data_IF_354064408043
#
_entry.id   IF_354064408043
#
_cell.length_a   1.000
_cell.length_b   1.000
_cell.length_c   1.000
_cell.angle_alpha   90.00
_cell.angle_beta   90.00
_cell.angle_gamma   90.00
#
_symmetry.space_group_name_H-M   'P 1'
#
loop_
_entity.id
_entity.type
_entity.pdbx_description
1 polymer ?
#
# COMPACT_ATOMS: atom_id res chain seq x y z
N UNK A 1 3.68 -5.91 27.74
CA UNK A 1 2.64 -5.75 26.99
C UNK A 1 2.52 -4.08 26.06
N UNK A 2 3.24 -4.38 25.18
CA UNK A 2 3.24 -2.78 24.18
C UNK A 2 2.24 -2.62 23.19
N UNK A 3 0.63 -2.37 23.22
CA UNK A 3 -0.11 -2.27 22.69
C UNK A 3 0.10 -1.49 21.12
N UNK A 4 0.72 -0.74 21.14
CA UNK A 4 1.25 0.00 20.16
C UNK A 4 1.80 -1.10 18.78
N UNK A 5 2.42 -2.60 19.38
CA UNK A 5 3.00 -3.41 18.10
C UNK A 5 1.69 -4.06 17.36
N UNK A 6 1.33 -4.38 18.07
CA UNK A 6 -0.26 -5.35 17.66
C UNK A 6 -1.15 -4.24 16.97
N UNK A 7 -1.44 -3.15 16.90
CA UNK A 7 -1.71 -2.50 16.18
C UNK A 7 -1.21 -2.37 15.21
N UNK A 8 -0.16 -1.99 15.10
CA UNK A 8 0.99 -1.59 13.63
C UNK A 8 0.94 -3.13 12.96
N UNK A 9 1.13 -4.11 13.29
CA UNK A 9 0.82 -5.56 12.86
C UNK A 9 -0.48 -5.77 12.32
N UNK A 10 -1.49 -5.32 12.72
CA UNK A 10 -2.94 -5.48 12.46
C UNK A 10 -2.75 -4.89 11.17
N UNK A 11 -2.55 -3.63 11.00
CA UNK A 11 -2.65 -2.47 10.29
C UNK A 11 -1.76 -3.21 8.87
N UNK A 12 -0.78 -3.43 9.29
CA UNK A 12 -0.05 -4.16 7.98
C UNK A 12 -0.77 -5.82 7.57
N UNK A 13 -0.86 -6.50 8.58
CA UNK A 13 -1.67 -7.52 8.16
C UNK A 13 -3.12 -7.41 7.48
N UNK A 14 -3.77 -5.98 7.42
CA UNK A 14 -4.79 -5.56 6.59
C UNK A 14 -4.77 -4.84 5.24
N UNK A 15 -3.40 -4.32 5.12
CA UNK A 15 -2.73 -4.04 4.10
C UNK A 15 -2.71 -4.95 3.20
N UNK A 16 -1.83 -6.04 3.60
CA UNK A 16 -1.17 -7.44 3.19
C UNK A 16 -2.75 -8.27 2.56
N UNK A 17 -3.77 -7.70 2.80
CA UNK A 17 -4.98 -8.54 2.57
C UNK A 17 -5.66 -8.00 1.45
N UNK A 18 -5.41 -6.60 1.54
CA UNK A 18 -6.12 -5.80 0.51
C UNK A 18 -4.96 -6.21 -0.44
N UNK A 19 -3.58 -5.67 -0.38
CA UNK A 19 -2.61 -6.54 -1.76
C UNK A 19 -3.21 -7.50 -2.15
N UNK A 20 -3.35 -8.62 -1.39
CA UNK A 20 -3.54 -10.14 -1.87
C UNK A 20 -5.21 -10.17 -2.79
N UNK A 21 -5.85 -9.21 -2.17
CA UNK A 21 -7.43 -9.41 -3.05
C UNK A 21 -7.37 -8.69 -4.69
N UNK A 22 -6.47 -7.74 -4.66
CA UNK A 22 -6.21 -6.75 -5.56
C UNK A 22 -5.44 -7.49 -6.67
N UNK A 23 -3.96 -7.83 -5.94
CA UNK A 23 -3.47 -9.15 -6.76
C UNK A 23 -3.89 -10.30 -7.01
N UNK A 24 -5.43 -10.47 -6.30
CA UNK A 24 -5.95 -11.52 -7.27
C UNK A 24 -7.09 -11.26 -8.05
N UNK A 25 -7.82 -9.72 -8.23
CA UNK A 25 -8.76 -9.11 -9.15
C UNK A 25 -8.10 -8.83 -10.60
N UNK A 26 -6.35 -8.63 -10.09
CA UNK A 26 -6.05 -8.36 -11.82
C UNK A 26 -5.63 -9.66 -11.97
N UNK A 27 -5.23 -10.87 -11.51
CA UNK A 27 -5.09 -11.92 -12.14
C UNK A 27 -6.48 -12.98 -12.56
N UNK A 28 -7.45 -12.33 -12.10
CA UNK A 28 -8.84 -13.30 -12.85
C UNK A 28 -8.90 -12.34 -13.69
N UNK A 29 -8.68 -10.88 -13.72
CA UNK A 29 -9.00 -10.17 -15.10
C UNK A 29 -7.92 -10.36 -16.94
N UNK A 30 -7.11 -10.37 -15.43
CA UNK A 30 -5.29 -11.21 -16.50
C UNK A 30 -5.81 -12.29 -17.27
N UNK A 31 -6.17 -13.41 -16.95
CA UNK A 31 -6.32 -14.95 -17.23
C UNK A 31 -7.82 -14.67 -17.83
N UNK A 32 -8.64 -13.55 -17.47
CA UNK A 32 -9.44 -13.62 -18.55
C UNK A 32 -9.73 -13.11 -19.97
N UNK A 33 -8.95 -12.32 -19.60
CA UNK A 33 -8.72 -11.01 -21.18
C UNK A 33 -7.23 -11.56 -21.77
N UNK A 34 -6.70 -12.78 -21.34
CA UNK A 34 -5.65 -13.81 -22.07
C UNK A 34 -4.23 -12.54 -22.90
N UNK A 35 -4.49 -11.67 -21.65
CA UNK A 35 -3.41 -10.39 -21.72
C UNK A 35 -3.12 -9.91 -20.05
N UNK A 36 -2.33 -9.40 -19.81
CA UNK A 36 -1.81 -8.68 -18.84
C UNK A 36 -2.74 -7.46 -18.94
N UNK A 37 -3.49 -7.13 -17.53
CA UNK A 37 -4.41 -5.93 -17.38
C UNK A 37 -4.07 -6.21 -15.53
N UNK A 38 -3.07 -4.65 -16.28
CA UNK A 38 -2.99 -4.48 -14.62
C UNK A 38 -3.74 -2.84 -14.31
N UNK A 39 -4.50 -3.18 -13.39
CA UNK A 39 -5.22 -1.92 -12.75
C UNK A 39 -4.98 -0.94 -11.89
N UNK A 40 -4.51 0.04 -13.21
CA UNK A 40 -3.90 1.35 -11.77
C UNK A 40 -4.57 1.66 -10.53
N UNK A 41 -3.75 1.58 -9.62
CA UNK A 41 -4.45 1.82 -8.15
C UNK A 41 -5.24 3.47 -8.78
N UNK A 42 -4.94 4.25 -9.08
CA UNK A 42 -5.93 5.49 -9.65
C UNK A 42 -7.23 4.93 -10.34
N UNK A 43 -7.31 4.21 -11.16
CA UNK A 43 -8.64 3.98 -11.69
C UNK A 43 -9.47 3.22 -11.02
N UNK A 44 -8.57 2.40 -9.72
CA UNK A 44 -9.35 1.75 -9.22
C UNK A 44 -10.23 2.45 -8.24
N UNK A 45 -9.00 3.52 -7.51
CA UNK A 45 -10.02 4.68 -6.77
C UNK A 45 -10.94 5.52 -7.50
N UNK A 46 -10.87 5.77 -8.53
CA UNK A 46 -12.28 6.39 -9.13
C UNK A 46 -13.29 5.67 -9.29
N UNK A 47 -12.76 4.29 -9.33
CA UNK A 47 -14.17 3.29 -10.20
C UNK A 47 -14.68 2.85 -8.26
N UNK A 48 -14.58 3.17 -7.54
CA UNK A 48 -14.41 3.11 -5.91
C UNK A 48 -15.53 4.48 -5.37
N UNK A 49 -14.56 5.71 -5.54
CA UNK A 49 -15.41 6.82 -5.20
C UNK A 49 -14.14 7.71 -5.51
N UNK A 50 -14.98 8.49 -6.66
CA UNK A 50 -14.19 9.96 -7.26
C UNK A 50 -14.08 10.95 -6.78
N UNK A 51 -15.09 11.19 -5.63
CA UNK A 51 -15.33 12.64 -4.38
C UNK A 51 -13.86 12.48 -3.46
N UNK A 52 -13.87 10.77 -3.27
CA UNK A 52 -12.72 10.85 -2.17
C UNK A 52 -11.46 11.12 -2.62
N UNK A 53 -11.11 11.05 -3.93
CA UNK A 53 -9.80 10.74 -4.53
C UNK A 53 -9.40 13.06 -4.72
N UNK A 54 -10.64 13.29 -4.93
CA UNK A 54 -10.62 14.83 -5.38
C UNK A 54 -10.59 15.50 -4.15
N UNK A 55 -10.79 14.66 -3.00
CA UNK A 55 -11.18 15.33 -1.57
C UNK A 55 -9.27 14.93 -1.35
N UNK A 56 -8.92 13.89 -1.69
CA UNK A 56 -7.23 13.71 -1.55
C UNK A 56 -6.39 14.58 -1.95
N UNK A 57 -7.11 14.92 -3.19
CA UNK A 57 -6.10 16.02 -4.00
C UNK A 57 -6.10 17.51 -3.23
N UNK A 58 -7.36 18.21 -2.92
CA UNK A 58 -7.21 19.04 -2.22
C UNK A 58 -6.68 18.66 -0.85
N UNK A 59 -6.81 17.94 -0.32
CA UNK A 59 -6.04 18.28 1.27
C UNK A 59 -4.48 18.21 1.15
N UNK A 60 -3.57 17.44 0.10
CA UNK A 60 -2.29 17.29 -0.55
C UNK A 60 -1.96 18.15 -0.45
N UNK A 61 -2.68 19.19 -1.42
CA UNK A 61 -2.46 20.46 -1.92
C UNK A 61 -2.27 21.52 -0.96
N UNK A 62 -3.33 21.59 0.05
CA UNK A 62 -3.52 22.47 1.27
C UNK A 62 -2.62 22.44 2.46
N UNK A 63 -2.45 20.93 2.28
CA UNK A 63 -1.66 20.64 4.11
C UNK A 63 -0.46 20.16 4.08
N UNK A 64 -0.01 19.35 2.55
CA UNK A 64 1.05 19.22 2.83
C UNK A 64 2.06 20.02 2.01
N UNK A 65 1.88 20.54 1.03
CA UNK A 65 2.78 20.84 -0.17
C UNK A 65 1.71 21.40 -1.36
N UNK A 66 1.24 22.53 -1.72
CA UNK A 66 1.05 23.12 -3.40
C UNK A 66 2.34 22.31 -4.31
N UNK A 67 1.32 21.51 -4.78
CA UNK A 67 2.40 20.93 -6.23
C UNK A 67 2.55 19.57 -5.68
N UNK A 68 2.81 18.98 -4.72
CA UNK A 68 3.44 17.54 -4.74
C UNK A 68 2.41 16.45 -5.37
N UNK A 69 0.99 16.57 -5.31
CA UNK A 69 0.44 15.67 -5.99
C UNK A 69 0.63 15.56 -7.14
N UNK A 70 0.82 16.28 -8.34
CA UNK A 70 1.45 15.87 -9.73
C UNK A 70 2.47 15.42 -10.01
N UNK A 71 3.39 15.75 -9.43
CA UNK A 71 4.99 14.91 -9.65
C UNK A 71 5.30 13.57 -8.77
N UNK A 72 4.48 13.88 -7.59
CA UNK A 72 4.82 12.44 -6.86
C UNK A 72 3.57 11.75 -6.61
N UNK A 73 2.10 11.91 -6.40
CA UNK A 73 1.31 11.32 -5.98
C UNK A 73 0.64 10.51 -7.09
N UNK A 74 0.89 11.73 -8.26
CA UNK A 74 0.12 11.17 -9.54
C UNK A 74 0.52 10.01 -10.30
N UNK A 75 2.25 9.90 -10.71
CA UNK A 75 3.09 8.90 -10.59
C UNK A 75 2.79 7.81 -9.35
N UNK A 76 2.54 7.92 -9.03
CA UNK A 76 2.32 6.43 -7.39
C UNK A 76 0.84 6.06 -7.94
N UNK A 77 0.14 7.24 -8.17
CA UNK A 77 -1.67 6.17 -8.95
C UNK A 77 -1.56 5.64 -10.14
N UNK A 78 -0.55 5.90 -11.20
CA UNK A 78 -0.23 5.37 -12.11
C UNK A 78 0.09 3.39 -11.98
N UNK A 79 0.72 3.47 -11.03
CA UNK A 79 1.23 2.45 -10.76
C UNK A 79 0.15 1.49 -10.36
N UNK A 80 0.42 0.13 -10.93
CA UNK A 80 -0.64 -0.98 -10.47
C UNK A 80 -0.81 -1.39 -8.93
N UNK A 81 -2.46 -1.32 -8.61
CA UNK A 81 -2.56 -1.12 -7.34
C UNK A 81 -1.69 -2.22 -6.64
N UNK A 82 -1.55 -3.96 -7.22
CA UNK A 82 -0.93 -4.64 -6.52
C UNK A 82 0.58 -3.96 -6.12
N UNK A 83 1.29 -3.51 -7.10
CA UNK A 83 2.47 -3.05 -6.72
C UNK A 83 2.28 -2.33 -5.32
N UNK A 84 1.54 -1.03 -5.34
CA UNK A 84 1.68 -0.28 -4.24
C UNK A 84 1.19 -0.65 -3.01
N UNK A 85 0.58 -1.80 -2.79
CA UNK A 85 -0.34 -2.63 -1.98
C UNK A 85 1.01 -3.54 -1.54
N UNK A 86 1.64 -4.35 -2.02
CA UNK A 86 2.67 -4.91 -1.53
C UNK A 86 3.76 -4.12 -1.08
N UNK A 87 4.18 -2.75 -1.88
CA UNK A 87 5.40 -1.86 -0.97
C UNK A 87 4.68 -1.61 0.42
N UNK A 88 3.74 -0.98 0.56
CA UNK A 88 3.11 -0.60 1.89
C UNK A 88 3.38 -1.76 3.09
N UNK A 89 2.82 -2.89 2.38
CA UNK A 89 2.72 -4.41 2.85
C UNK A 89 4.36 -4.56 3.82
N UNK A 90 4.98 -4.45 2.78
CA UNK A 90 6.51 -4.88 2.63
C UNK A 90 6.68 -3.40 3.53
N UNK A 91 7.05 -2.15 4.00
CA UNK A 91 7.50 -1.51 4.25
C UNK A 91 6.80 -1.29 5.96
N UNK A 92 5.78 -1.59 5.92
CA UNK A 92 4.92 -1.87 7.37
C UNK A 92 5.43 -3.31 8.21
N UNK A 93 6.08 -4.61 7.05
CA UNK A 93 6.62 -5.50 7.80
C UNK A 93 7.77 -4.96 8.20
N UNK A 94 8.45 -4.00 7.70
CA UNK A 94 9.84 -4.33 7.88
C UNK A 94 10.19 -3.25 9.21
N UNK A 95 9.23 -2.06 9.03
CA UNK A 95 9.15 -1.26 10.54
C UNK A 95 8.45 -1.94 11.52
N UNK A 96 7.83 -2.72 11.55
CA UNK A 96 7.31 -3.87 12.40
C UNK A 96 8.38 -4.75 13.00
N UNK A 97 9.73 -5.20 11.72
CA UNK A 97 10.09 -6.06 12.03
C UNK A 97 11.87 -5.63 13.12
N UNK A 98 11.16 -5.54 14.03
CA UNK A 98 12.24 -5.40 14.96
C UNK A 98 13.47 -6.82 15.06
N UNK A 99 14.79 -6.06 14.35
CA UNK A 99 15.92 -7.29 14.82
C UNK A 99 15.63 -8.30 15.70
N UNK A 100 15.49 -9.32 15.63
CA UNK A 100 16.32 -10.16 16.46
C UNK A 100 16.93 -10.10 17.37
N UNK A 101 17.07 -9.35 18.34
CA UNK A 101 18.02 -9.08 19.72
C UNK A 101 19.12 -10.26 19.22
N UNK A 102 20.33 -10.59 18.46
CA UNK A 102 21.07 -11.92 18.41
C UNK A 102 21.45 -12.02 20.02
N UNK A 103 20.62 -13.17 20.52
CA UNK A 103 21.07 -13.13 21.52
C UNK A 103 22.40 -14.09 21.50
N UNK A 104 23.83 -12.85 21.63
CA UNK A 104 24.56 -13.37 22.18
C UNK A 104 25.11 -13.74 23.47
N UNK A 105 24.47 -14.85 23.91
CA UNK A 105 24.35 -15.77 25.35
C UNK A 105 25.30 -17.12 24.57
N UNK A 106 27.11 -16.28 24.25
CA UNK A 106 27.72 -17.35 24.66
C UNK A 106 29.30 -16.40 24.71
N UNK A 107 29.26 -15.80 26.19
CA UNK A 107 30.19 -16.30 26.79
C UNK A 107 30.54 -16.68 28.16
N UNK A 108 31.39 -17.78 28.09
CA UNK A 108 31.61 -18.53 29.27
C UNK A 108 32.63 -18.09 30.16
#
# INVERSE_FOLDING_TARGET
MRPLQFLFRFISALALLAAIVAGVLDSIQSVSASGVVLTSLGNMWLNLDPESLTLAEIYAETYVSEGLWRPVIGPALAQPAFAIFLGLALLFWMAGYRKPRFAGRFSA
#
